data_IF_229553804324
#
_entry.id   IF_229553804324
#
_cell.length_a   1.000
_cell.length_b   1.000
_cell.length_c   1.000
_cell.angle_alpha   90.00
_cell.angle_beta   90.00
_cell.angle_gamma   90.00
#
_symmetry.space_group_name_H-M   'P 1'
#
loop_
_entity.id
_entity.type
_entity.pdbx_description
1 polymer ?
#
# COMPACT_ATOMS: atom_id res chain seq x y z
N UNK A 1 10.59 15.43 -9.03
CA UNK A 1 11.18 15.91 -7.63
C UNK A 1 9.55 15.87 -6.51
N UNK A 2 8.44 16.08 -7.11
CA UNK A 2 7.15 15.90 -6.27
C UNK A 2 7.23 13.82 -6.22
N UNK A 3 7.33 13.35 -7.14
CA UNK A 3 7.22 12.25 -7.09
C UNK A 3 8.24 11.50 -6.18
N UNK A 4 9.33 12.20 -6.02
CA UNK A 4 10.59 11.18 -4.62
C UNK A 4 9.91 11.86 -3.16
N UNK A 5 9.26 12.72 -3.26
CA UNK A 5 8.83 13.62 -1.64
C UNK A 5 7.80 12.55 -1.45
N UNK A 6 6.35 12.14 -2.51
CA UNK A 6 5.88 11.36 -2.52
C UNK A 6 6.05 10.04 -1.81
N UNK A 7 6.91 9.60 -2.67
CA UNK A 7 7.52 8.31 -2.17
C UNK A 7 8.11 8.08 -0.53
N UNK A 8 9.34 9.30 -0.59
CA UNK A 8 9.59 9.29 0.93
C UNK A 8 8.49 9.22 2.11
N UNK A 9 7.55 10.18 1.82
CA UNK A 9 6.72 10.29 2.83
C UNK A 9 5.54 9.04 2.98
N UNK A 10 5.34 7.76 1.89
CA UNK A 10 4.59 6.81 1.76
C UNK A 10 5.87 5.84 2.80
N UNK A 11 6.93 5.80 2.35
CA UNK A 11 7.81 5.13 3.06
C UNK A 11 8.11 5.34 4.67
N UNK A 12 8.33 6.36 5.28
CA UNK A 12 8.26 7.17 6.26
C UNK A 12 7.28 6.83 7.22
N UNK A 13 5.32 6.96 6.70
CA UNK A 13 4.44 6.81 7.14
C UNK A 13 3.99 5.15 6.95
N UNK A 14 4.80 4.18 6.64
CA UNK A 14 4.86 3.22 6.72
C UNK A 14 4.24 2.10 7.86
N UNK A 15 5.28 2.56 9.21
CA UNK A 15 4.65 1.99 10.22
C UNK A 15 3.18 2.09 10.77
N UNK A 16 2.79 4.15 10.44
CA UNK A 16 1.63 4.61 11.01
C UNK A 16 0.62 3.75 9.92
N UNK A 17 0.73 3.29 8.96
CA UNK A 17 0.05 2.93 7.33
C UNK A 17 -0.56 1.68 7.87
N UNK A 18 0.41 0.74 8.33
CA UNK A 18 0.43 -0.58 8.12
C UNK A 18 -0.35 -0.76 10.11
N UNK A 19 -0.09 -0.07 10.67
CA UNK A 19 -0.84 0.13 12.40
C UNK A 19 -2.81 -0.12 12.09
N UNK A 20 -2.84 1.46 11.31
CA UNK A 20 -4.03 1.81 10.73
C UNK A 20 -4.60 0.58 10.09
N UNK A 21 -4.25 0.46 8.70
CA UNK A 21 -4.86 -0.92 8.07
C UNK A 21 -5.09 -2.05 8.69
N UNK A 22 -4.58 -2.36 9.87
CA UNK A 22 -4.28 -3.76 10.58
C UNK A 22 -5.59 -3.34 11.50
N UNK A 23 -5.64 -2.22 12.20
CA UNK A 23 -6.72 -2.26 12.80
C UNK A 23 -7.77 -1.45 12.65
N UNK A 24 -7.92 -1.25 11.27
CA UNK A 24 -9.59 -1.13 10.22
C UNK A 24 -9.92 -2.47 9.81
N UNK A 25 -9.03 -3.11 9.67
CA UNK A 25 -9.44 -4.59 9.55
C UNK A 25 -10.16 -5.58 10.44
N UNK A 26 -9.23 -5.81 11.69
CA UNK A 26 -9.17 -5.92 12.70
C UNK A 26 -10.89 -5.75 13.44
N UNK A 27 -11.44 -4.34 13.26
CA UNK A 27 -12.70 -4.28 13.50
C UNK A 27 -13.75 -4.21 12.67
N UNK A 28 -13.41 -4.68 11.22
CA UNK A 28 -14.61 -5.09 10.29
C UNK A 28 -14.72 -4.05 9.48
N UNK A 29 -13.74 -2.55 9.57
CA UNK A 29 -14.17 -1.71 9.36
C UNK A 29 -13.39 -1.24 8.16
N UNK A 30 -12.19 -2.44 7.53
CA UNK A 30 -11.94 -2.54 5.72
C UNK A 30 -11.53 -4.25 5.54
N UNK A 31 -11.94 -4.18 4.15
CA UNK A 31 -11.68 -5.82 3.89
C UNK A 31 -9.84 -5.49 3.03
N UNK A 32 -9.55 -6.50 3.64
CA UNK A 32 -8.05 -6.61 3.66
C UNK A 32 -7.85 -6.74 2.01
N UNK A 33 -8.54 -7.88 1.43
CA UNK A 33 -8.50 -8.37 0.04
C UNK A 33 -9.20 -7.40 -1.19
N UNK A 34 -10.57 -6.79 -0.98
CA UNK A 34 -10.44 -5.59 -1.55
C UNK A 34 -9.44 -4.60 -1.60
N UNK A 35 -8.69 -3.89 -0.70
CA UNK A 35 -8.20 -3.30 -0.17
C UNK A 35 -6.84 -3.27 -1.50
N UNK A 36 -6.19 -4.25 -1.15
CA UNK A 36 -5.19 -5.00 -2.01
C UNK A 36 -5.41 -5.04 -3.18
N UNK A 37 -6.47 -5.42 -3.83
CA UNK A 37 -6.83 -5.49 -4.91
C UNK A 37 -6.97 -4.20 -5.56
N UNK A 38 -7.20 -3.08 -4.89
CA UNK A 38 -7.26 -1.56 -5.32
C UNK A 38 -6.06 -1.00 -5.49
N UNK A 39 -5.36 -1.38 -4.32
CA UNK A 39 -3.63 -1.23 -4.51
C UNK A 39 -3.37 -1.73 -5.46
N UNK A 40 -3.33 -2.81 -5.79
CA UNK A 40 -2.41 -3.49 -7.09
C UNK A 40 -2.39 -2.80 -8.32
N UNK A 41 -4.11 -2.23 -8.50
CA UNK A 41 -4.60 -1.66 -9.94
C UNK A 41 -4.21 -0.31 -9.62
N UNK A 42 -4.44 0.74 -8.83
CA UNK A 42 -3.56 1.56 -9.11
C UNK A 42 -1.93 1.43 -8.96
N UNK A 43 -1.27 0.13 -8.55
CA UNK A 43 -0.06 0.27 -8.69
C UNK A 43 0.51 0.04 -10.58
N UNK A 44 -0.57 -0.84 -11.26
CA UNK A 44 -0.51 -1.10 -12.33
C UNK A 44 -1.18 0.43 -13.37
N UNK A 45 -1.62 1.12 -12.57
CA UNK A 45 -2.25 2.59 -13.75
C UNK A 45 -0.84 3.60 -13.38
N UNK A 46 0.21 3.26 -12.33
CA UNK A 46 1.23 3.76 -12.07
C UNK A 46 2.44 3.30 -13.25
N UNK A 47 2.87 2.27 -13.30
CA UNK A 47 3.71 2.04 -14.13
C UNK A 47 2.83 1.94 -15.47
N UNK A 48 1.89 1.80 -16.31
CA UNK A 48 1.60 2.05 -17.11
C UNK A 48 1.76 3.98 -17.55
N UNK A 49 1.98 4.34 -16.69
CA UNK A 49 2.22 6.21 -16.81
C UNK A 49 3.63 6.50 -16.71
N UNK A 50 4.18 5.32 -16.12
CA UNK A 50 5.72 5.74 -16.05
C UNK A 50 6.59 6.06 -14.99
N UNK A 51 5.46 6.14 -13.81
CA UNK A 51 5.72 6.22 -12.70
C UNK A 51 6.46 5.52 -11.62
N UNK A 52 7.49 5.01 -12.16
CA UNK A 52 8.03 3.44 -11.69
C UNK A 52 8.89 3.84 -9.76
N UNK A 53 8.95 4.86 -9.64
CA UNK A 53 9.32 5.48 -8.58
C UNK A 53 7.96 5.18 -7.33
N UNK A 54 6.79 5.46 -7.95
CA UNK A 54 5.83 5.42 -6.98
C UNK A 54 5.23 3.99 -6.94
N UNK A 55 5.11 3.41 -7.78
CA UNK A 55 4.92 2.29 -7.75
C UNK A 55 5.36 1.25 -7.12
N UNK A 56 7.14 1.41 -7.03
CA UNK A 56 7.92 0.79 -6.20
C UNK A 56 7.30 1.14 -5.05
N UNK A 57 7.26 2.78 -4.32
CA UNK A 57 7.03 2.83 -3.13
C UNK A 57 5.93 1.73 -2.47
N UNK A 58 4.52 1.68 -3.74
CA UNK A 58 3.76 1.22 -2.92
C UNK A 58 3.52 -0.47 -3.03
N UNK A 59 4.33 -1.23 -3.44
CA UNK A 59 5.05 -2.77 -3.37
C UNK A 59 5.24 -3.12 -2.37
N UNK A 60 6.28 -2.37 -1.69
CA UNK A 60 6.81 -2.47 -0.06
C UNK A 60 5.15 -2.74 0.79
N UNK A 61 3.87 -1.78 0.62
CA UNK A 61 2.67 -2.08 1.58
C UNK A 61 1.91 -3.13 1.03
N UNK A 62 2.07 -3.20 -0.33
CA UNK A 62 1.34 -4.45 -0.80
C UNK A 62 2.01 -6.01 -0.17
N UNK A 63 3.00 -5.76 -0.02
CA UNK A 63 3.94 -6.97 0.44
C UNK A 63 3.55 -7.04 1.90
N UNK A 64 3.25 -5.79 2.68
CA UNK A 64 3.10 -6.13 4.16
C UNK A 64 1.56 -6.24 4.58
N UNK A 65 0.36 -5.85 3.19
CA UNK A 65 -0.84 -6.30 3.53
C UNK A 65 -0.79 -7.73 3.20
N UNK A 66 -0.05 -8.16 2.58
CA UNK A 66 -0.39 -9.65 2.14
C UNK A 66 0.28 -10.71 2.85
N UNK A 67 0.94 -10.51 3.85
CA UNK A 67 1.79 -11.05 4.98
C UNK A 67 0.36 -10.95 5.96
N UNK A 68 -0.30 -10.24 6.18
CA UNK A 68 -1.45 -9.95 6.90
C UNK A 68 -2.71 -11.03 6.18
N UNK A 69 -3.17 -11.02 5.53
CA UNK A 69 -3.88 -11.58 4.73
C UNK A 69 -3.82 -13.12 5.33
N UNK A 70 -2.65 -13.80 4.96
CA UNK A 70 -2.35 -15.00 5.33
C UNK A 70 -1.84 -15.75 6.58
N UNK A 71 -2.50 -14.10 8.10
CA UNK A 71 -1.96 -14.62 9.23
C UNK A 71 -3.14 -15.11 9.88
N UNK A 72 -4.64 -15.07 9.22
CA UNK A 72 -6.24 -15.22 9.73
C UNK A 72 -6.05 -16.57 9.02
#
# INVERSE_FOLDING_TARGET
>A
MIDDEIAAAITANKAAWSFLVKQLSENGCLNLSALDSELRNFQHGLQERGEFVLAAALDEHLLSIENWSQDD
#
